data_IF_159667441854
#
_entry.id   IF_159667441854
#
_cell.length_a   1.000
_cell.length_b   1.000
_cell.length_c   1.000
_cell.angle_alpha   90.00
_cell.angle_beta   90.00
_cell.angle_gamma   90.00
#
_symmetry.space_group_name_H-M   'P 1'
#
loop_
_entity.id
_entity.type
_entity.pdbx_description
1 polymer ?
#
# COMPACT_ATOMS: atom_id res chain seq x y z
N UNK A 1 -6.56 23.91 -32.60
CA UNK A 1 -7.15 22.95 -30.97
C UNK A 1 -7.11 22.03 -31.21
N UNK A 2 -6.65 20.93 -30.68
CA UNK A 2 -6.38 19.04 -30.60
C UNK A 2 -7.87 19.21 -30.14
N UNK A 3 -8.79 18.35 -30.84
CA UNK A 3 -9.93 18.29 -29.92
C UNK A 3 -9.73 16.99 -29.07
N UNK A 4 -9.54 16.51 -27.81
CA UNK A 4 -9.80 16.05 -26.70
C UNK A 4 -11.03 14.51 -26.96
N UNK A 5 -10.40 13.67 -27.24
CA UNK A 5 -11.16 12.55 -27.19
C UNK A 5 -10.99 12.08 -25.60
N UNK A 6 -12.84 12.22 -25.71
CA UNK A 6 -13.12 11.69 -23.75
C UNK A 6 -12.63 10.30 -23.44
N UNK A 7 -12.43 9.43 -22.16
CA UNK A 7 -11.88 8.32 -21.76
C UNK A 7 -13.41 7.49 -21.96
N UNK A 8 -12.99 5.94 -22.52
CA UNK A 8 -14.46 5.13 -22.53
C UNK A 8 -14.76 5.33 -20.63
N UNK A 9 -16.33 4.73 -20.27
CA UNK A 9 -16.76 4.48 -19.35
C UNK A 9 -15.60 3.67 -18.82
N UNK A 10 -15.80 4.13 -17.13
CA UNK A 10 -14.80 2.96 -16.08
C UNK A 10 -15.79 1.97 -16.25
N UNK A 11 -14.83 0.30 -15.93
CA UNK A 11 -15.30 -0.66 -15.90
C UNK A 11 -14.29 -1.23 -14.76
N UNK A 12 -15.36 -1.40 -13.42
CA UNK A 12 -14.76 -1.74 -12.22
C UNK A 12 -13.98 -3.03 -12.59
N UNK A 13 -13.07 -3.07 -11.62
CA UNK A 13 -11.86 -4.43 -11.85
C UNK A 13 -12.67 -5.52 -11.03
N UNK A 14 -12.63 -6.81 -11.56
CA UNK A 14 -12.69 -8.32 -10.61
C UNK A 14 -12.18 -8.13 -9.52
N UNK A 15 -12.99 -8.12 -8.58
CA UNK A 15 -12.25 -8.01 -6.98
C UNK A 15 -11.13 -9.29 -6.54
N UNK A 16 -10.08 -9.74 -5.85
CA UNK A 16 -9.39 -10.62 -5.37
C UNK A 16 -10.60 -11.45 -4.47
N UNK A 17 -10.92 -12.75 -3.95
CA UNK A 17 -9.85 -13.33 -4.82
C UNK A 17 -10.03 -14.09 -6.43
N UNK A 18 -11.32 -13.83 -7.14
CA UNK A 18 -11.35 -13.93 -8.14
C UNK A 18 -10.29 -13.28 -9.73
N UNK A 19 -9.53 -12.15 -9.04
CA UNK A 19 -8.73 -11.50 -9.88
C UNK A 19 -7.11 -12.00 -9.15
N UNK A 20 -6.29 -11.88 -9.76
CA UNK A 20 -4.69 -11.60 -9.55
C UNK A 20 -4.50 -10.34 -8.83
N UNK A 21 -5.22 -9.02 -8.99
CA UNK A 21 -4.93 -8.22 -8.11
C UNK A 21 -5.52 -8.05 -7.58
N UNK A 22 -4.89 -7.95 -6.44
CA UNK A 22 -5.58 -7.39 -4.99
C UNK A 22 -5.53 -5.98 -4.41
N UNK A 23 -6.68 -4.54 -4.76
CA UNK A 23 -6.49 -3.54 -4.31
C UNK A 23 -5.86 -3.14 -3.30
N UNK A 24 -4.89 -2.37 -2.95
CA UNK A 24 -4.60 -1.44 -1.63
C UNK A 24 -5.73 -0.99 -1.06
N UNK A 25 -5.70 -1.51 0.28
CA UNK A 25 -6.38 -0.52 1.39
C UNK A 25 -6.44 0.72 1.31
N UNK A 26 -4.96 1.18 0.81
CA UNK A 26 -4.91 2.71 1.09
C UNK A 26 -5.37 3.90 -0.20
N UNK A 27 -5.87 3.43 -1.58
CA UNK A 27 -6.70 3.92 -2.17
C UNK A 27 -7.69 4.67 -1.54
N UNK A 28 -7.72 6.10 -2.29
CA UNK A 28 -8.22 7.11 -2.10
C UNK A 28 -10.09 7.23 -2.35
N UNK A 29 -10.03 6.75 -3.32
CA UNK A 29 -11.41 6.07 -3.87
C UNK A 29 -11.82 4.98 -4.40
N UNK A 30 -12.98 5.00 -4.81
CA UNK A 30 -13.93 3.55 -4.62
C UNK A 30 -13.40 3.12 -5.73
N UNK A 31 -12.74 3.45 -7.12
CA UNK A 31 -11.80 3.08 -8.00
C UNK A 31 -10.63 3.27 -7.84
N UNK A 32 -9.84 1.81 -7.28
CA UNK A 32 -8.74 1.54 -7.04
C UNK A 32 -7.89 1.71 -7.94
N UNK A 33 -6.75 2.30 -8.21
CA UNK A 33 -5.64 2.25 -8.91
C UNK A 33 -4.48 1.87 -8.41
N UNK A 34 -3.76 1.74 -7.30
CA UNK A 34 -2.82 0.70 -6.86
C UNK A 34 -3.44 -1.02 -6.38
N UNK A 35 -2.70 -1.55 -6.83
CA UNK A 35 -3.02 -2.78 -6.31
C UNK A 35 -1.51 -3.82 -5.75
N UNK A 36 -1.61 -4.70 -5.72
CA UNK A 36 -0.74 -5.97 -4.86
C UNK A 36 -1.03 -7.52 -6.06
N UNK A 37 -0.20 -7.17 -6.79
CA UNK A 37 0.13 -8.86 -7.66
C UNK A 37 0.16 -10.44 -6.91
N UNK A 38 -0.86 -10.47 -6.44
CA UNK A 38 -0.94 -12.08 -5.44
C UNK A 38 -0.13 -12.95 -5.58
N UNK A 39 0.42 -13.28 -7.02
CA UNK A 39 0.77 -14.07 -7.79
C UNK A 39 2.49 -13.78 -7.63
N UNK A 40 2.86 -12.62 -7.20
CA UNK A 40 4.41 -12.24 -7.76
C UNK A 40 5.09 -13.11 -6.55
N UNK A 41 6.83 -13.61 -7.34
CA UNK A 41 7.10 -14.76 -6.06
C UNK A 41 7.46 -13.88 -4.77
N UNK A 42 7.24 -15.23 -3.92
CA UNK A 42 7.52 -14.85 -2.22
C UNK A 42 8.01 -13.47 -1.55
N UNK A 43 9.40 -13.68 -1.93
CA UNK A 43 11.11 -13.13 -2.23
C UNK A 43 10.33 -11.64 -2.40
N UNK A 44 9.72 -11.65 -4.49
CA UNK A 44 9.37 -10.22 -4.25
C UNK A 44 8.83 -9.64 -3.75
N UNK A 45 7.19 -10.02 -3.02
CA UNK A 45 5.64 -10.32 -2.08
C UNK A 45 6.95 -9.30 -0.49
N UNK A 46 8.16 -10.22 0.07
CA UNK A 46 8.53 -9.65 1.25
C UNK A 46 9.55 -8.48 0.78
N UNK A 47 10.42 -8.53 0.12
CA UNK A 47 11.39 -7.29 -0.41
C UNK A 47 10.13 -6.19 -0.41
N UNK A 48 9.17 -6.19 -1.03
CA UNK A 48 7.88 -5.26 -1.24
C UNK A 48 7.74 -4.42 0.18
N UNK A 49 7.30 -5.18 0.89
CA UNK A 49 6.31 -5.00 2.37
C UNK A 49 7.60 -4.26 3.03
N UNK A 50 8.68 -5.27 3.38
CA UNK A 50 9.78 -5.00 3.97
C UNK A 50 10.46 -3.42 3.29
N UNK A 51 10.28 -2.98 2.23
CA UNK A 51 10.92 -1.93 2.16
C UNK A 51 10.21 -0.51 2.53
N UNK A 52 8.76 -0.81 2.08
CA UNK A 52 7.45 -0.36 3.25
C UNK A 52 7.66 0.49 4.30
N UNK A 53 7.78 -0.96 5.07
CA UNK A 53 7.54 -0.92 6.40
C UNK A 53 8.89 -0.36 6.89
N UNK A 54 10.31 -0.76 6.47
CA UNK A 54 10.96 -0.17 6.65
C UNK A 54 11.09 1.81 6.80
N UNK A 55 11.08 1.91 5.40
CA UNK A 55 11.38 2.83 4.93
C UNK A 55 10.26 4.05 5.94
N UNK A 56 9.33 4.08 6.84
CA UNK A 56 7.78 4.11 7.62
C UNK A 56 9.10 4.28 9.07
N UNK A 57 9.74 2.94 9.43
CA UNK A 57 10.14 2.60 10.69
C UNK A 57 11.11 3.63 11.17
N UNK A 58 12.31 3.86 9.90
CA UNK A 58 13.05 4.89 10.16
C UNK A 58 12.69 6.27 10.20
N UNK A 59 11.71 6.66 9.54
CA UNK A 59 11.10 8.04 10.02
C UNK A 59 10.67 8.36 11.06
N UNK A 60 9.61 6.98 11.98
CA UNK A 60 9.23 7.25 12.93
C UNK A 60 10.10 7.08 14.27
N UNK A 61 11.45 6.24 13.78
CA UNK A 61 12.25 6.25 14.87
C UNK A 61 13.07 7.49 14.78
N UNK A 62 13.54 8.06 13.85
CA UNK A 62 13.86 9.42 13.77
C UNK A 62 13.58 10.70 14.70
N UNK A 63 11.62 10.70 14.37
CA UNK A 63 11.42 11.21 15.01
C UNK A 63 10.85 11.22 16.86
N UNK A 64 10.50 9.83 17.06
CA UNK A 64 10.88 9.60 18.50
C UNK A 64 12.13 9.94 19.29
N UNK A 65 13.43 9.74 18.52
CA UNK A 65 14.39 10.34 19.16
C UNK A 65 14.30 12.26 19.25
N UNK A 66 13.32 12.81 18.81
CA UNK A 66 13.35 14.11 18.97
C UNK A 66 12.60 14.81 20.05
N UNK A 67 13.00 15.44 21.20
CA UNK A 67 12.12 15.64 22.10
C UNK A 67 11.10 16.45 22.25
N UNK A 68 10.77 17.59 20.77
CA UNK A 68 9.59 18.21 20.42
C UNK A 68 9.62 18.67 19.27
N UNK A 69 8.79 18.69 18.89
CA UNK A 69 8.35 18.67 16.87
C UNK A 69 7.59 20.27 16.75
N UNK A 70 8.29 21.19 16.50
CA UNK A 70 7.39 22.51 16.16
C UNK A 70 6.99 22.37 15.04
N UNK A 71 5.69 22.29 14.91
CA UNK A 71 4.82 22.29 13.81
C UNK A 71 3.60 22.84 13.85
N UNK A 72 2.67 23.13 12.92
CA UNK A 72 1.67 23.45 12.99
C UNK A 72 0.71 22.23 13.04
N UNK A 73 -0.51 22.42 13.16
CA UNK A 73 -1.12 20.55 13.83
C UNK A 73 -1.28 19.72 12.31
N UNK A 74 -1.56 20.46 11.23
CA UNK A 74 -2.22 20.04 10.02
C UNK A 74 -0.79 19.52 9.41
N UNK A 75 0.06 20.20 9.53
CA UNK A 75 1.49 19.30 8.52
C UNK A 75 1.48 18.30 9.51
N UNK A 76 1.62 17.85 10.74
CA UNK A 76 1.59 16.60 11.33
C UNK A 76 0.84 15.82 11.02
N UNK A 77 -0.52 16.33 10.88
CA UNK A 77 -1.60 15.26 10.53
C UNK A 77 -1.27 14.60 8.85
N UNK A 78 -0.88 15.61 7.99
CA UNK A 78 -0.66 15.17 6.69
C UNK A 78 0.89 14.49 6.89
N UNK A 79 1.53 14.65 7.29
CA UNK A 79 2.94 13.66 7.74
C UNK A 79 2.73 12.79 8.37
N UNK A 80 1.70 12.21 9.31
CA UNK A 80 1.41 10.92 10.05
C UNK A 80 0.13 10.18 8.58
N UNK A 81 -0.36 10.88 7.95
CA UNK A 81 -1.04 10.58 6.50
C UNK A 81 -0.21 9.74 5.40
N UNK A 82 0.88 10.74 5.37
CA UNK A 82 1.84 10.42 4.67
C UNK A 82 2.62 9.27 5.34
N UNK A 83 3.01 8.98 6.68
CA UNK A 83 3.47 7.67 6.90
C UNK A 83 2.11 6.46 6.78
N UNK A 84 1.20 6.59 7.21
CA UNK A 84 0.03 5.72 7.24
C UNK A 84 -0.19 4.97 5.90
N UNK A 85 0.21 5.57 4.87
CA UNK A 85 -0.28 4.98 3.14
C UNK A 85 0.82 3.86 3.17
N UNK A 86 2.37 4.02 2.79
CA UNK A 86 2.83 3.21 2.99
C UNK A 86 3.23 1.75 4.16
N UNK A 87 2.68 2.31 5.11
CA UNK A 87 2.61 1.07 6.25
C UNK A 87 1.08 0.47 5.98
N UNK A 88 0.32 0.75 5.49
CA UNK A 88 -0.64 0.17 5.10
C UNK A 88 -0.84 -0.85 4.25
N UNK A 89 0.20 -0.34 2.94
CA UNK A 89 0.61 -0.78 1.14
C UNK A 89 1.27 -2.26 2.18
N UNK A 90 2.24 -2.03 3.13
CA UNK A 90 3.28 -3.30 3.50
C UNK A 90 2.50 -4.17 4.28
N UNK A 91 1.40 -3.64 4.69
CA UNK A 91 0.62 -4.67 5.77
C UNK A 91 -0.46 -5.56 4.82
N UNK A 92 -1.02 -4.85 3.44
CA UNK A 92 -1.49 -5.73 2.43
C UNK A 92 -0.54 -6.88 1.95
N UNK A 93 0.48 -6.03 1.69
CA UNK A 93 1.59 -7.70 0.61
C UNK A 93 1.67 -8.06 1.59
N UNK A 94 2.18 -8.07 2.75
CA UNK A 94 2.22 -8.95 3.98
C UNK A 94 1.29 -10.16 4.19
N UNK A 95 0.18 -9.81 4.39
CA UNK A 95 -1.21 -10.24 4.07
C UNK A 95 -1.55 -11.29 3.15
N UNK A 96 -0.86 -10.61 1.82
CA UNK A 96 -1.04 -11.55 0.91
C UNK A 96 0.34 -12.67 0.93
N UNK A 97 1.30 -12.59 1.83
CA UNK A 97 2.57 -13.61 1.51
C UNK A 97 2.35 -14.41 2.32
N UNK A 98 1.88 -13.95 3.92
CA UNK A 98 0.80 -14.32 5.21
C UNK A 98 0.44 -15.81 4.53
N UNK A 99 -0.79 -15.43 4.02
CA UNK A 99 -1.91 -16.65 3.17
C UNK A 99 -1.24 -17.55 2.18
N UNK A 100 -0.32 -16.91 1.82
CA UNK A 100 0.21 -17.86 0.67
C UNK A 100 1.05 -18.94 1.56
N UNK A 101 2.08 -17.90 2.25
CA UNK A 101 2.73 -18.76 2.79
C UNK A 101 2.07 -20.58 4.35
N UNK A 102 0.65 -19.54 5.07
CA UNK A 102 -0.16 -20.59 5.01
C UNK A 102 -0.48 -21.71 4.10
N UNK A 103 -1.22 -21.59 3.22
CA UNK A 103 -1.70 -22.92 1.89
C UNK A 103 -0.59 -23.73 1.80
N UNK A 104 0.47 -22.98 1.52
CA UNK A 104 1.78 -24.54 1.64
C UNK A 104 2.12 -24.79 2.92
N UNK A 105 1.96 -24.51 3.93
CA UNK A 105 2.25 -25.19 5.38
C UNK A 105 1.00 -26.23 5.45
N UNK A 106 -0.38 -26.48 4.69
CA UNK A 106 -1.69 -27.30 4.68
C UNK A 106 -1.43 -28.35 3.81
N UNK A 107 0.09 -28.02 3.22
CA UNK A 107 0.54 -29.87 1.86
C UNK A 107 1.39 -30.43 2.00
#
# INVERSE_FOLDING_TARGET
>A
MKTLTPDPPYEKPIAHPKSRFMALTSNCDDMPTLFVDTQAPLDVLYDAANYRIRAVTQVMENLSMRGSIECQSFILSDFALLCAIPLRDGCDVLDVLGRRLRARSSE
#
